data_IF_665628824944
#
_entry.id   IF_665628824944
#
_cell.length_a   1.000
_cell.length_b   1.000
_cell.length_c   1.000
_cell.angle_alpha   90.00
_cell.angle_beta   90.00
_cell.angle_gamma   90.00
#
_symmetry.space_group_name_H-M   'P 1'
#
loop_
_entity.id
_entity.type
_entity.pdbx_description
1 polymer ?
#
# COMPACT_ATOMS: atom_id res chain seq x y z
N UNK A 1 -58.05 -23.37 -39.17
CA UNK A 1 -57.14 -23.58 -40.00
C UNK A 1 -55.47 -23.51 -39.27
N UNK A 2 -55.20 -24.44 -38.93
CA UNK A 2 -54.13 -24.99 -39.24
C UNK A 2 -52.91 -23.81 -39.56
N UNK A 3 -51.85 -23.67 -38.25
CA UNK A 3 -50.22 -24.26 -38.90
C UNK A 3 -49.26 -23.81 -37.60
N UNK A 4 -48.99 -24.60 -36.84
CA UNK A 4 -47.46 -25.48 -36.86
C UNK A 4 -46.27 -24.17 -36.18
N UNK A 5 -45.98 -24.76 -35.13
CA UNK A 5 -44.72 -25.32 -34.90
C UNK A 5 -43.25 -24.83 -35.67
N UNK A 6 -42.40 -24.43 -34.87
CA UNK A 6 -41.43 -24.18 -34.90
C UNK A 6 -40.52 -23.98 -33.50
N UNK A 7 -40.06 -25.00 -33.36
CA UNK A 7 -39.05 -25.74 -32.28
C UNK A 7 -37.34 -24.85 -32.69
N UNK A 8 -37.17 -24.20 -31.88
CA UNK A 8 -35.57 -23.63 -31.79
C UNK A 8 -34.98 -24.19 -30.62
N UNK A 9 -34.31 -25.28 -30.82
CA UNK A 9 -33.72 -25.75 -30.06
C UNK A 9 -32.11 -24.56 -29.47
N UNK A 10 -32.04 -24.20 -28.45
CA UNK A 10 -30.80 -23.93 -27.88
C UNK A 10 -29.45 -24.90 -27.88
N UNK A 11 -28.92 -24.64 -28.78
CA UNK A 11 -27.20 -25.59 -28.41
C UNK A 11 -26.73 -25.17 -27.43
N UNK A 12 -26.89 -25.79 -25.82
CA UNK A 12 -26.06 -26.05 -25.02
C UNK A 12 -24.96 -26.34 -25.38
N UNK A 13 -23.82 -25.55 -26.14
CA UNK A 13 -22.33 -25.56 -25.85
C UNK A 13 -22.05 -26.11 -24.41
N UNK A 14 -21.90 -27.31 -24.15
CA UNK A 14 -20.93 -27.99 -23.05
C UNK A 14 -19.31 -27.87 -23.77
N UNK A 15 -19.02 -26.47 -22.71
CA UNK A 15 -17.74 -26.61 -22.53
C UNK A 15 -17.25 -27.60 -21.78
N UNK A 16 -16.56 -28.54 -23.10
CA UNK A 16 -16.11 -29.50 -22.55
C UNK A 16 -14.19 -29.08 -21.55
N UNK A 17 -14.70 -29.21 -20.07
CA UNK A 17 -13.73 -29.17 -19.41
C UNK A 17 -13.04 -30.29 -19.88
N UNK A 18 -11.61 -30.13 -20.53
CA UNK A 18 -10.18 -31.21 -20.72
C UNK A 18 -9.85 -31.38 -19.66
N UNK A 19 -10.31 -32.47 -18.70
CA UNK A 19 -9.75 -32.91 -17.39
C UNK A 19 -8.50 -33.92 -18.33
N UNK A 20 -7.49 -33.27 -18.23
CA UNK A 20 -6.34 -34.16 -18.24
C UNK A 20 -6.16 -35.11 -17.12
N UNK A 21 -5.66 -35.85 -18.18
CA UNK A 21 -5.69 -37.46 -17.05
C UNK A 21 -4.54 -36.97 -15.90
N UNK A 22 -4.93 -37.26 -14.59
CA UNK A 22 -4.11 -37.57 -13.03
C UNK A 22 -3.08 -38.29 -13.57
N UNK A 23 -1.94 -37.87 -13.79
CA UNK A 23 -0.59 -39.22 -14.41
C UNK A 23 -0.17 -38.78 -13.25
N UNK A 24 -0.37 -40.04 -12.38
CA UNK A 24 0.89 -40.48 -11.38
C UNK A 24 2.32 -40.18 -11.88
N UNK A 25 3.17 -39.77 -10.70
CA UNK A 25 4.56 -39.79 -10.74
C UNK A 25 5.50 -40.88 -10.88
N UNK A 26 5.78 -41.89 -12.34
CA UNK A 26 6.51 -43.09 -11.93
C UNK A 26 7.82 -42.89 -11.27
N UNK A 27 8.43 -42.03 -11.71
CA UNK A 27 10.06 -41.67 -11.67
C UNK A 27 9.99 -40.86 -10.28
N UNK A 28 11.34 -41.08 -9.63
CA UNK A 28 11.71 -40.31 -8.25
C UNK A 28 11.74 -38.81 -8.54
N UNK A 29 10.38 -38.19 -8.46
CA UNK A 29 10.73 -36.92 -8.29
C UNK A 29 10.58 -36.07 -6.81
N UNK A 30 11.25 -34.93 -6.53
CA UNK A 30 11.50 -34.12 -5.25
C UNK A 30 10.88 -32.28 -5.73
N UNK A 31 10.85 -31.83 -5.51
CA UNK A 31 10.91 -30.51 -5.04
C UNK A 31 10.98 -29.45 -3.83
N UNK A 32 12.13 -28.85 -3.78
CA UNK A 32 12.60 -28.42 -2.20
C UNK A 32 13.02 -29.20 -1.79
N UNK A 33 12.97 -30.78 -2.18
CA UNK A 33 13.38 -31.62 -0.78
C UNK A 33 11.90 -32.51 -0.58
N UNK A 34 10.86 -32.34 -1.24
CA UNK A 34 9.56 -32.92 -0.60
C UNK A 34 9.49 -34.09 -1.85
N UNK A 35 9.35 -35.08 -1.16
CA UNK A 35 8.75 -35.99 -2.66
C UNK A 35 7.54 -35.83 -2.73
N UNK A 36 7.45 -36.37 -4.17
CA UNK A 36 6.08 -36.24 -4.58
C UNK A 36 6.02 -37.47 -5.58
N UNK A 37 6.92 -38.65 -5.73
CA UNK A 37 6.61 -39.47 -6.12
C UNK A 37 5.20 -40.41 -5.68
N UNK A 38 4.30 -40.85 -7.22
CA UNK A 38 3.67 -41.49 -6.97
C UNK A 38 2.00 -40.75 -6.13
N UNK A 39 2.19 -39.00 -6.43
CA UNK A 39 1.24 -38.11 -5.95
C UNK A 39 0.20 -38.05 -7.59
N UNK A 40 -0.41 -37.26 -7.66
CA UNK A 40 -1.41 -36.78 -8.20
C UNK A 40 -1.04 -35.57 -8.70
N UNK A 41 -1.26 -34.59 -9.46
CA UNK A 41 -0.85 -32.95 -9.10
C UNK A 41 -1.80 -32.21 -8.03
N UNK A 42 -2.32 -32.39 -7.28
CA UNK A 42 -3.60 -32.15 -6.52
C UNK A 42 -2.73 -32.32 -5.00
N UNK A 43 -2.43 -33.55 -5.08
CA UNK A 43 -1.63 -34.03 -3.82
C UNK A 43 -0.42 -33.33 -3.43
N UNK A 44 0.13 -33.42 -5.26
CA UNK A 44 1.59 -32.88 -4.88
C UNK A 44 1.73 -31.28 -4.45
N UNK A 45 0.59 -30.78 -5.24
CA UNK A 45 0.29 -29.12 -4.81
C UNK A 45 0.14 -29.02 -3.18
N UNK A 46 -1.15 -29.90 -3.10
CA UNK A 46 -1.46 -29.83 -0.83
C UNK A 46 0.17 -30.28 -0.47
N UNK A 47 1.41 -31.14 -0.83
CA UNK A 47 2.57 -31.33 -0.24
C UNK A 47 2.89 -30.51 -0.05
N UNK A 48 3.14 -29.31 -1.34
CA UNK A 48 3.96 -28.15 -1.10
C UNK A 48 3.75 -27.36 -0.46
N UNK A 49 2.40 -27.16 -0.41
CA UNK A 49 1.70 -26.00 0.81
C UNK A 49 1.18 -26.27 1.64
N UNK A 50 1.84 -27.54 1.75
CA UNK A 50 1.89 -27.90 3.20
C UNK A 50 3.41 -26.75 4.47
N UNK A 51 4.04 -27.40 3.73
CA UNK A 51 5.39 -27.02 3.83
C UNK A 51 6.08 -25.95 3.75
N UNK A 52 5.91 -25.36 2.47
CA UNK A 52 5.77 -24.11 2.21
C UNK A 52 4.17 -23.33 2.28
N UNK A 53 3.66 -22.93 3.27
CA UNK A 53 3.00 -22.59 3.48
C UNK A 53 2.69 -20.68 2.96
N UNK A 54 1.63 -20.08 2.17
CA UNK A 54 1.68 -18.42 2.45
C UNK A 54 0.65 -18.26 3.40
N UNK A 55 1.44 -17.11 3.65
CA UNK A 55 0.76 -16.04 5.02
C UNK A 55 1.89 -15.08 5.20
N UNK A 56 2.57 -14.80 4.20
CA UNK A 56 2.96 -13.41 4.35
C UNK A 56 2.59 -12.17 4.56
N UNK A 57 2.58 -11.41 5.62
CA UNK A 57 1.90 -9.78 5.91
C UNK A 57 2.89 -8.42 5.73
N UNK A 58 2.56 -8.30 6.19
CA UNK A 58 3.25 -6.57 6.50
C UNK A 58 2.78 -5.70 7.72
N UNK A 59 3.02 -5.34 8.36
CA UNK A 59 2.98 -5.33 9.95
C UNK A 59 3.55 -3.61 9.84
N UNK A 60 2.81 -2.65 10.70
CA UNK A 60 3.07 -1.50 11.67
C UNK A 60 2.31 -1.15 12.60
N UNK A 61 2.55 -0.93 13.35
CA UNK A 61 2.14 -0.69 15.06
C UNK A 61 0.80 -2.01 15.15
N UNK A 62 -0.76 -1.30 15.21
CA UNK A 62 -1.62 -2.65 15.33
C UNK A 62 -1.94 -2.90 14.07
N UNK A 63 -1.37 -2.49 12.60
CA UNK A 63 -1.68 -2.54 11.64
C UNK A 63 -1.14 -4.03 10.85
N UNK A 64 -2.16 -4.44 9.97
CA UNK A 64 -1.67 -5.68 9.53
C UNK A 64 -2.12 -5.92 7.74
N UNK A 65 -1.48 -5.94 6.83
CA UNK A 65 -1.75 -6.21 5.61
C UNK A 65 -1.46 -7.52 5.16
N UNK A 66 -2.49 -8.22 4.61
CA UNK A 66 -2.04 -9.42 4.19
C UNK A 66 -1.47 -9.81 2.38
N UNK A 67 -0.44 -9.81 2.19
CA UNK A 67 0.50 -9.54 1.26
C UNK A 67 -0.47 -10.94 -0.12
N UNK A 68 -0.67 -10.66 -1.08
CA UNK A 68 -1.14 -11.54 -2.12
C UNK A 68 -0.50 -13.20 -1.91
N UNK A 69 -0.95 -13.74 -2.30
CA UNK A 69 0.17 -15.12 -2.89
C UNK A 69 0.98 -14.76 -4.26
N UNK A 70 2.23 -14.51 -4.13
CA UNK A 70 3.03 -14.57 -5.22
C UNK A 70 3.32 -15.45 -6.05
N UNK A 71 3.28 -16.73 -4.83
CA UNK A 71 4.10 -18.50 -5.47
C UNK A 71 2.66 -18.99 -5.87
N UNK A 72 1.75 -18.74 -5.49
CA UNK A 72 0.74 -19.41 -6.62
C UNK A 72 0.53 -20.14 -8.06
N UNK A 73 0.88 -19.12 -8.68
CA UNK A 73 1.40 -19.28 -10.38
C UNK A 73 2.60 -20.18 -10.57
N UNK A 74 3.81 -19.87 -9.62
CA UNK A 74 4.85 -20.33 -10.07
C UNK A 74 4.82 -22.03 -9.52
N UNK A 75 4.03 -22.28 -8.40
CA UNK A 75 3.89 -23.82 -7.83
C UNK A 75 3.09 -24.34 -9.52
N UNK A 76 1.63 -23.64 -9.60
CA UNK A 76 0.88 -24.55 -10.26
C UNK A 76 1.08 -24.42 -12.12
N UNK A 77 2.80 -23.52 -12.26
CA UNK A 77 3.21 -23.77 -13.41
C UNK A 77 4.68 -24.91 -13.33
N UNK A 78 5.08 -25.05 -12.06
CA UNK A 78 6.06 -26.14 -11.84
C UNK A 78 5.27 -27.06 -12.20
N UNK A 79 4.41 -27.55 -11.41
CA UNK A 79 3.32 -28.60 -11.66
C UNK A 79 2.89 -29.00 -12.76
N UNK A 80 2.95 -27.77 -13.57
CA UNK A 80 2.59 -28.16 -14.86
C UNK A 80 3.57 -28.49 -15.73
N UNK A 81 4.55 -28.21 -16.06
CA UNK A 81 5.88 -28.87 -16.22
C UNK A 81 6.65 -30.19 -15.85
N UNK A 82 6.05 -30.70 -14.66
CA UNK A 82 6.51 -31.69 -14.22
C UNK A 82 5.52 -32.90 -14.68
N UNK A 83 3.97 -32.34 -14.82
CA UNK A 83 3.28 -33.91 -15.40
C UNK A 83 2.94 -33.36 -17.01
N UNK A 84 3.08 -32.90 -17.28
CA UNK A 84 3.09 -32.81 -18.98
C UNK A 84 4.43 -32.88 -19.66
N UNK A 85 5.78 -32.93 -19.11
CA UNK A 85 7.00 -33.53 -19.69
C UNK A 85 7.38 -34.31 -19.58
N UNK A 86 8.35 -34.71 -19.80
CA UNK A 86 9.60 -35.78 -19.02
C UNK A 86 10.45 -35.46 -17.63
N UNK A 87 9.91 -35.62 -16.82
CA UNK A 87 10.34 -35.10 -14.83
C UNK A 87 11.88 -35.56 -14.57
N UNK A 88 12.63 -34.41 -14.13
CA UNK A 88 13.74 -34.32 -13.52
C UNK A 88 13.56 -34.94 -12.24
N UNK A 89 14.53 -35.69 -11.59
CA UNK A 89 14.73 -35.60 -10.20
C UNK A 89 14.32 -34.86 -9.28
N UNK A 90 14.78 -34.09 -9.38
CA UNK A 90 14.95 -32.67 -8.63
C UNK A 90 14.58 -31.19 -9.19
N UNK A 91 13.43 -30.67 -8.28
CA UNK A 91 12.81 -28.90 -9.00
C UNK A 91 12.72 -28.65 -7.63
N UNK A 92 13.22 -26.75 -7.58
CA UNK A 92 12.97 -26.07 -6.73
C UNK A 92 12.27 -25.11 -7.53
N UNK A 93 11.55 -24.77 -6.02
CA UNK A 93 10.86 -23.27 -6.34
C UNK A 93 11.43 -22.31 -6.55
N UNK A 94 10.65 -21.31 -7.70
CA UNK A 94 11.65 -20.41 -8.43
C UNK A 94 10.74 -18.72 -7.89
N UNK A 95 11.70 -18.02 -7.29
CA UNK A 95 11.35 -17.00 -6.45
C UNK A 95 11.73 -15.65 -7.57
N UNK A 96 12.21 -15.71 -8.86
CA UNK A 96 12.76 -15.05 -9.30
C UNK A 96 11.60 -14.34 -10.27
N UNK A 97 11.41 -13.25 -11.23
CA UNK A 97 10.85 -12.42 -11.52
C UNK A 97 9.23 -12.16 -11.10
N UNK A 98 9.66 -11.85 -9.86
CA UNK A 98 8.40 -11.40 -8.72
C UNK A 98 8.78 -9.97 -8.41
N UNK A 99 9.54 -9.09 -9.37
CA UNK A 99 9.75 -7.74 -8.68
C UNK A 99 8.87 -7.03 -9.16
N UNK A 100 7.93 -6.89 -10.05
CA UNK A 100 6.83 -6.08 -10.44
C UNK A 100 5.41 -6.65 -8.89
N UNK A 101 5.72 -8.11 -9.15
CA UNK A 101 4.24 -8.42 -8.14
C UNK A 101 4.91 -7.69 -7.15
N UNK A 102 5.87 -7.76 -6.62
CA UNK A 102 6.47 -7.30 -5.04
C UNK A 102 5.89 -6.06 -4.84
N UNK A 103 6.52 -4.69 -6.03
CA UNK A 103 6.25 -3.81 -6.15
C UNK A 103 4.96 -3.40 -6.01
N UNK A 104 3.65 -3.62 -6.74
CA UNK A 104 2.38 -3.95 -6.24
C UNK A 104 1.96 -3.85 -4.98
N UNK A 105 2.57 -5.32 -4.57
CA UNK A 105 2.27 -5.02 -3.10
C UNK A 105 2.62 -4.30 -2.43
N UNK A 106 3.78 -3.63 -2.40
CA UNK A 106 4.54 -2.63 -1.41
C UNK A 106 3.92 -0.80 -2.06
N UNK A 107 3.16 -0.77 -3.06
CA UNK A 107 2.28 0.29 -3.44
C UNK A 107 1.02 -0.05 -2.30
N UNK A 108 0.20 -1.13 -2.77
CA UNK A 108 -0.92 -1.54 -1.98
C UNK A 108 -0.55 -0.96 -0.39
N UNK A 109 0.62 -1.34 0.11
CA UNK A 109 0.66 -1.25 1.28
C UNK A 109 0.94 0.28 2.06
N UNK A 110 1.44 1.34 1.21
CA UNK A 110 1.74 2.68 0.87
C UNK A 110 0.57 3.22 0.55
N UNK A 111 -0.43 2.67 -0.18
CA UNK A 111 -1.98 3.05 -0.52
C UNK A 111 -2.56 3.41 0.80
N UNK A 112 -2.38 2.49 1.71
CA UNK A 112 -3.46 2.18 2.87
C UNK A 112 -2.87 3.36 4.11
N UNK A 113 -1.37 3.14 4.22
CA UNK A 113 -0.66 4.16 5.53
C UNK A 113 -0.48 5.16 5.05
N UNK A 114 -0.48 5.41 3.77
CA UNK A 114 0.58 6.92 3.73
C UNK A 114 -0.73 8.13 4.13
N UNK A 115 0.03 8.64 4.65
CA UNK A 115 -0.87 9.82 4.67
C UNK A 115 -0.67 11.34 4.41
N UNK A 116 -0.96 12.56 3.59
CA UNK A 116 -0.46 13.70 3.39
C UNK A 116 -0.23 14.48 4.63
N UNK A 117 0.82 15.30 4.58
CA UNK A 117 0.70 16.26 5.71
C UNK A 117 -0.03 16.93 5.32
N UNK A 118 -0.59 17.60 6.76
CA UNK A 118 -1.75 18.87 6.39
C UNK A 118 -0.96 20.19 6.75
N UNK A 119 -0.59 21.03 6.16
CA UNK A 119 -0.51 22.30 6.31
C UNK A 119 -1.34 23.43 7.72
N UNK A 120 -0.63 23.60 8.70
CA UNK A 120 -0.73 24.66 9.37
C UNK A 120 -1.60 25.80 8.74
N UNK A 121 -2.74 26.42 9.58
CA UNK A 121 -3.28 28.03 8.64
C UNK A 121 -3.08 28.79 9.97
N UNK A 122 -2.82 30.15 9.51
CA UNK A 122 -2.89 31.02 10.36
C UNK A 122 -4.32 31.15 11.38
N UNK A 123 -4.35 31.20 12.54
CA UNK A 123 -5.50 31.43 13.56
C UNK A 123 -5.97 32.75 13.44
N UNK A 124 -4.83 33.02 14.14
CA UNK A 124 -5.29 34.38 15.00
C UNK A 124 -3.80 35.31 15.11
N UNK A 125 -3.83 36.52 15.15
CA UNK A 125 -2.40 37.05 15.11
C UNK A 125 -2.24 37.93 16.77
N UNK A 126 -1.64 37.53 17.65
CA UNK A 126 -1.11 37.45 19.19
C UNK A 126 -0.46 39.14 19.10
N UNK A 127 -1.38 40.22 19.05
CA UNK A 127 -1.10 41.70 19.04
C UNK A 127 0.06 41.89 20.58
N UNK A 128 -0.41 41.15 21.59
CA UNK A 128 0.58 41.32 23.06
C UNK A 128 1.95 40.71 22.67
N UNK A 129 1.80 39.50 22.17
CA UNK A 129 3.55 38.81 21.75
C UNK A 129 4.11 39.56 20.43
N UNK A 130 3.36 40.17 19.84
CA UNK A 130 3.56 40.35 18.22
C UNK A 130 4.21 38.92 17.06
N UNK A 131 3.51 38.22 17.61
CA UNK A 131 3.65 36.55 16.82
C UNK A 131 1.86 36.49 16.07
N UNK A 132 1.69 35.78 14.87
CA UNK A 132 0.93 34.61 14.39
C UNK A 132 0.97 33.19 15.03
N UNK A 133 -0.63 33.00 15.36
CA UNK A 133 -0.46 31.98 16.08
C UNK A 133 -1.21 30.89 14.78
N UNK A 134 -0.58 29.64 14.99
CA UNK A 134 -1.49 29.07 13.84
C UNK A 134 -1.70 27.63 14.26
N UNK A 135 -2.77 26.80 13.39
CA UNK A 135 -3.43 25.74 13.73
C UNK A 135 -3.51 24.63 12.92
N UNK A 136 -3.79 23.42 13.21
CA UNK A 136 -4.01 22.51 12.04
C UNK A 136 -3.46 21.63 11.31
N UNK A 137 -1.56 21.83 11.41
CA UNK A 137 -0.91 21.38 11.00
C UNK A 137 -0.57 19.93 11.55
N UNK A 138 -0.67 18.81 10.85
CA UNK A 138 -0.63 17.62 10.98
C UNK A 138 0.32 16.91 10.24
N UNK A 139 1.41 16.08 11.01
CA UNK A 139 2.60 15.12 10.09
C UNK A 139 1.76 14.35 9.37
N UNK A 140 2.75 13.98 8.05
CA UNK A 140 2.26 12.59 6.93
C UNK A 140 2.66 11.88 7.42
N UNK A 141 2.52 10.48 6.82
CA UNK A 141 3.30 9.36 7.08
C UNK A 141 3.51 8.89 5.53
N UNK A 142 4.63 8.22 5.58
CA UNK A 142 5.08 7.61 4.00
C UNK A 142 5.65 6.06 4.35
N UNK A 143 5.42 5.33 3.97
CA UNK A 143 5.91 3.67 3.74
C UNK A 143 7.37 3.88 3.39
N UNK A 144 9.08 3.45 3.57
CA UNK A 144 9.46 3.30 2.63
C UNK A 144 9.40 2.06 1.70
N UNK A 145 8.84 1.84 0.93
CA UNK A 145 8.75 1.58 -0.14
C UNK A 145 9.43 0.61 -0.83
N UNK A 146 11.18 1.17 -0.77
CA UNK A 146 12.32 0.70 -1.25
C UNK A 146 12.24 -1.08 -0.22
N UNK A 147 12.79 0.22 1.11
CA UNK A 147 12.90 -0.78 2.06
C UNK A 147 12.51 -2.23 1.77
N UNK A 148 10.80 -1.65 1.98
CA UNK A 148 9.69 -2.66 1.85
C UNK A 148 9.74 -4.30 1.12
N UNK A 149 9.89 -3.32 -0.41
CA UNK A 149 10.16 -4.28 -1.76
C UNK A 149 11.31 -5.46 -0.87
N UNK A 150 12.77 -4.60 -1.20
CA UNK A 150 13.82 -5.40 -0.38
C UNK A 150 13.60 -6.47 0.25
N UNK A 151 12.62 -6.32 1.61
CA UNK A 151 12.75 -7.33 2.89
C UNK A 151 11.39 -8.59 1.97
N UNK A 152 10.32 -7.87 1.56
CA UNK A 152 9.59 -9.24 0.68
C UNK A 152 10.69 -9.70 -0.06
N UNK A 153 11.34 -9.45 -0.99
CA UNK A 153 11.97 -9.86 -1.87
C UNK A 153 12.94 -11.30 -0.68
N UNK A 154 13.76 -10.54 0.11
CA UNK A 154 14.63 -11.39 0.77
C UNK A 154 13.85 -12.33 1.36
N UNK A 155 12.40 -12.50 1.87
CA UNK A 155 11.92 -13.61 2.27
C UNK A 155 11.48 -14.48 1.74
N UNK A 156 10.84 -14.06 0.32
CA UNK A 156 11.12 -14.77 -1.22
C UNK A 156 11.90 -15.51 -1.30
N UNK A 157 13.41 -14.98 -1.29
CA UNK A 157 14.51 -15.85 -1.74
C UNK A 157 14.71 -16.95 -0.15
N UNK A 158 14.19 -16.62 1.07
CA UNK A 158 14.82 -17.53 1.23
C UNK A 158 13.56 -18.44 1.67
N UNK A 159 12.51 -18.31 1.24
CA UNK A 159 11.21 -19.44 0.76
C UNK A 159 10.70 -19.29 2.27
N UNK A 160 10.44 -18.60 3.10
CA UNK A 160 9.59 -17.84 3.91
C UNK A 160 8.39 -16.61 3.40
N UNK A 161 7.80 -17.53 3.08
CA UNK A 161 6.51 -17.28 2.54
C UNK A 161 5.41 -17.01 3.22
N UNK A 162 5.84 -17.15 4.66
CA UNK A 162 4.73 -16.65 6.06
C UNK A 162 5.46 -15.78 6.58
N UNK A 163 6.35 -15.21 5.95
CA UNK A 163 6.83 -13.68 6.49
C UNK A 163 6.46 -13.01 7.35
N UNK A 164 6.11 -12.35 8.49
CA UNK A 164 6.06 -11.06 8.86
C UNK A 164 6.96 -9.92 8.76
N UNK A 165 6.72 -9.12 7.86
CA UNK A 165 7.29 -8.01 7.69
C UNK A 165 6.97 -6.60 8.43
N UNK A 166 8.12 -5.88 9.42
CA UNK A 166 7.74 -4.92 9.64
C UNK A 166 8.04 -3.62 8.65
N UNK A 167 7.01 -3.25 8.44
CA UNK A 167 7.28 -2.05 7.15
C UNK A 167 7.67 -0.64 8.00
N UNK A 168 8.90 0.14 7.78
CA UNK A 168 9.34 1.07 7.98
C UNK A 168 8.25 2.13 7.50
N UNK A 169 7.61 3.22 8.76
CA UNK A 169 7.17 4.49 7.76
C UNK A 169 7.42 5.75 8.72
N UNK A 170 7.67 6.97 7.68
CA UNK A 170 8.56 8.04 8.21
C UNK A 170 7.33 9.00 8.73
N UNK A 171 7.98 9.47 9.23
CA UNK A 171 7.06 11.35 9.11
C UNK A 171 7.14 12.08 8.02
N UNK A 172 6.32 12.52 7.37
CA UNK A 172 6.49 13.79 6.60
C UNK A 172 5.90 15.27 7.37
N UNK A 173 6.69 16.26 7.47
CA UNK A 173 6.32 17.26 8.26
C UNK A 173 5.81 18.54 7.05
N UNK A 174 4.85 18.96 7.87
CA UNK A 174 3.91 19.91 6.71
C UNK A 174 4.84 20.91 6.59
N UNK A 175 4.40 21.63 5.14
CA UNK A 175 5.52 22.59 4.83
C UNK A 175 5.19 23.72 5.28
N UNK A 176 4.24 24.07 6.13
CA UNK A 176 3.54 25.20 6.79
C UNK A 176 3.07 24.15 8.24
N UNK A 177 4.52 24.65 9.25
CA UNK A 177 4.00 24.40 10.62
C UNK A 177 4.46 25.85 11.66
N UNK A 178 3.79 25.57 12.90
CA UNK A 178 4.32 27.22 13.82
C UNK A 178 6.05 27.76 13.53
N UNK A 179 7.35 26.37 13.40
CA UNK A 179 7.81 26.76 13.63
C UNK A 179 8.41 27.06 11.74
N UNK A 180 8.26 26.56 10.79
CA UNK A 180 8.53 27.14 9.86
C UNK A 180 7.62 28.43 9.10
N UNK A 181 6.85 28.73 9.80
CA UNK A 181 5.94 29.90 9.70
C UNK A 181 6.65 31.12 10.27
N UNK A 182 7.57 31.20 11.18
CA UNK A 182 8.44 32.42 11.61
C UNK A 182 9.00 32.31 10.81
N UNK A 183 9.74 32.19 10.00
CA UNK A 183 10.95 32.18 8.53
C UNK A 183 9.92 32.64 7.79
N UNK A 184 9.00 31.92 6.93
CA UNK A 184 8.37 32.92 6.02
C UNK A 184 7.24 34.31 6.38
N UNK A 185 7.30 34.66 7.84
CA UNK A 185 6.38 36.01 7.85
C UNK A 185 6.85 36.70 8.31
N UNK A 186 7.07 37.78 7.99
CA UNK A 186 7.52 39.06 8.34
C UNK A 186 6.88 40.20 8.59
N UNK A 187 7.06 40.81 9.95
CA UNK A 187 6.17 42.09 9.89
C UNK A 187 6.14 42.99 8.59
N UNK A 188 5.98 43.39 7.57
CA UNK A 188 6.34 44.13 6.75
C UNK A 188 6.33 45.96 6.89
N UNK A 189 5.25 46.41 8.21
CA UNK A 189 5.00 47.33 8.33
C UNK A 189 4.36 47.20 9.32
N UNK A 190 4.74 48.52 10.42
CA UNK A 190 3.99 49.22 11.79
C UNK A 190 3.95 50.34 11.61
N UNK A 191 2.57 50.82 11.98
CA UNK A 191 2.19 52.19 11.70
C UNK A 191 1.50 52.50 13.19
N UNK A 192 1.89 53.45 14.29
CA UNK A 192 1.74 53.94 15.59
C UNK A 192 0.86 55.18 15.29
N UNK A 193 -0.29 55.64 15.42
CA UNK A 193 -1.05 56.59 15.83
C UNK A 193 -1.31 57.30 17.31
N UNK A 194 -1.43 58.54 17.41
CA UNK A 194 -1.60 58.85 18.75
C UNK A 194 -2.75 59.38 18.86
N UNK A 195 -3.88 58.96 20.21
CA UNK A 195 -5.16 59.20 20.72
C UNK A 195 -4.67 60.80 21.13
N UNK A 196 -6.19 61.46 20.79
CA UNK A 196 -6.30 62.81 20.97
C UNK A 196 -7.60 63.00 22.09
N UNK A 197 -7.95 63.98 22.58
CA UNK A 197 -8.81 64.48 23.30
C UNK A 197 -10.49 64.00 22.85
N UNK A 198 -10.02 63.76 21.20
CA UNK A 198 -11.37 63.52 20.87
C UNK A 198 -12.06 62.15 20.58
N UNK A 199 -13.12 62.04 21.74
CA UNK A 199 -13.07 60.40 21.73
C UNK A 199 -13.76 59.70 20.54
N UNK A 200 -14.88 60.55 19.78
CA UNK A 200 -14.81 59.72 18.39
C UNK A 200 -13.81 59.51 17.30
N UNK A 201 -13.07 60.32 17.08
CA UNK A 201 -11.58 60.56 16.23
C UNK A 201 -10.99 59.03 16.73
N UNK A 202 -10.77 58.80 18.46
CA UNK A 202 -10.07 58.00 18.55
C UNK A 202 -10.83 56.48 18.79
N UNK A 203 -12.18 56.23 18.75
CA UNK A 203 -12.82 55.00 18.50
C UNK A 203 -12.42 54.94 17.00
N UNK A 204 -12.77 55.60 15.98
CA UNK A 204 -12.29 55.59 14.80
C UNK A 204 -11.39 55.07 14.23
N UNK A 205 -9.89 55.61 14.87
CA UNK A 205 -8.60 55.00 14.76
C UNK A 205 -8.93 53.33 15.31
N UNK A 206 -8.86 53.35 16.65
CA UNK A 206 -9.37 52.12 17.06
C UNK A 206 -9.35 51.00 16.23
N UNK A 207 -10.72 51.50 15.61
CA UNK A 207 -11.52 50.11 14.92
C UNK A 207 -10.71 50.09 13.60
N UNK A 208 -10.25 51.10 12.75
CA UNK A 208 -9.47 50.90 11.82
C UNK A 208 -8.07 50.17 11.96
N UNK A 209 -7.98 50.40 13.05
CA UNK A 209 -6.56 49.96 13.84
C UNK A 209 -6.69 48.06 13.71
N UNK A 210 -7.76 47.99 14.52
CA UNK A 210 -8.30 46.30 14.23
C UNK A 210 -8.30 45.86 13.24
N UNK A 211 -9.22 46.65 12.32
CA UNK A 211 -9.53 45.57 10.97
C UNK A 211 -7.98 45.69 10.47
N UNK A 212 -7.18 46.15 10.06
CA UNK A 212 -6.07 46.44 9.43
C UNK A 212 -5.04 45.85 10.28
N UNK A 213 -4.96 45.36 11.68
CA UNK A 213 -4.11 44.52 12.59
C UNK A 213 -3.82 43.20 12.10
N UNK A 214 -2.93 42.76 11.74
CA UNK A 214 -2.72 41.17 11.57
C UNK A 214 -3.33 40.84 10.20
N UNK A 215 -3.47 41.57 9.23
CA UNK A 215 -3.55 41.21 8.07
C UNK A 215 -2.36 40.24 7.17
N UNK A 216 -3.02 39.58 6.69
CA UNK A 216 -1.51 38.48 6.17
C UNK A 216 -2.02 38.48 4.52
N UNK A 217 -1.02 39.45 3.82
CA UNK A 217 -0.93 39.74 2.18
C UNK A 217 -0.43 38.71 1.12
#
# INVERSE_FOLDING_TARGET
IKKAAGSGKADTEQETEITVPETELEKEVTVDGINITGMSRDEAKAAILKDFPWGMKVTWQDQSYDVNDLMAEKVDSLLQEIYTGEPKESYTLDTTGLEEAVAKEAESVAALWNKKAKNGSISEYDSQNDKFLFKGAENGLEVDQEQLKTDIQAALNHKDFSASIAATVNEVEPEFSEATAREKYKTIGTFTTNTTANQKRNTNVKLAARAINGIVL
#
